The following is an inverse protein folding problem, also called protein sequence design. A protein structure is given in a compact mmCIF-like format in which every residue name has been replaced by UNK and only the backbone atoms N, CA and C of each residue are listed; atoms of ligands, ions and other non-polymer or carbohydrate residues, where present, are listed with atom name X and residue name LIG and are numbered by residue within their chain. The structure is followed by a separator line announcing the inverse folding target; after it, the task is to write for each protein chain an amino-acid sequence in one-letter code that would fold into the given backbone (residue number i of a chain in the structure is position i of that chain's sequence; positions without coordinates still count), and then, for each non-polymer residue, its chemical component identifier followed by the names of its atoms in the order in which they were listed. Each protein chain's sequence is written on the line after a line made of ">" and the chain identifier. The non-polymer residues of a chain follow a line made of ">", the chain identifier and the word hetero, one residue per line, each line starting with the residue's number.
data_IF_199881921124
#
_entry.id   IF_199881921124
#
_cell.length_a   1.000
_cell.length_b   1.000
_cell.length_c   1.000
_cell.angle_alpha   90.00
_cell.angle_beta   90.00
_cell.angle_gamma   90.00
#
_symmetry.space_group_name_H-M   'P 1'
#
loop_
_entity.id
_entity.type
_entity.pdbx_description
1 polymer ?
#
# COMPACT_ATOMS: atom_id res chain seq x y z
N UNK A 1 -13.13 -8.28 -9.91
CA UNK A 1 -12.78 -7.03 -9.57
C UNK A 1 -12.32 -6.72 -7.86
N UNK A 2 -10.95 -5.87 -7.73
CA UNK A 2 -10.29 -6.05 -6.76
C UNK A 2 -10.55 -5.00 -5.16
N UNK A 3 -11.99 -4.46 -5.41
CA UNK A 3 -12.57 -3.76 -4.53
C UNK A 3 -13.02 -4.64 -3.19
N UNK A 4 -13.19 -5.95 -3.43
CA UNK A 4 -12.93 -6.21 -2.32
C UNK A 4 -11.85 -7.39 -1.57
N UNK A 5 -10.87 -7.11 -2.12
CA UNK A 5 -9.11 -8.01 -1.79
C UNK A 5 -8.66 -6.90 -1.45
N UNK A 6 -8.23 -7.76 -0.14
CA UNK A 6 -7.21 -6.88 0.62
C UNK A 6 -5.52 -6.81 -0.02
N UNK A 7 -5.12 -5.67 -0.73
CA UNK A 7 -3.86 -5.60 -1.22
C UNK A 7 -2.48 -4.96 -0.28
N UNK A 8 -1.11 -5.79 -0.82
CA UNK A 8 -0.19 -5.45 -0.23
C UNK A 8 0.68 -5.25 -1.54
N UNK A 9 1.55 -4.08 -1.34
CA UNK A 9 2.60 -3.72 -2.25
C UNK A 9 3.84 -3.50 -1.70
N UNK A 10 4.38 -4.65 -1.99
CA UNK A 10 6.04 -4.74 -1.18
C UNK A 10 6.85 -3.46 -2.25
N UNK A 11 7.32 -2.69 -1.20
CA UNK A 11 8.41 -1.63 -1.72
C UNK A 11 7.27 -0.75 -2.31
N UNK A 12 7.23 0.91 -1.58
CA UNK A 12 6.32 2.02 -2.33
C UNK A 12 7.25 2.89 -2.66
N UNK A 13 8.07 2.66 -2.90
CA UNK A 13 9.23 3.62 -4.39
C UNK A 13 8.39 4.01 -5.29
N UNK A 14 9.22 4.88 -6.18
CA UNK A 14 8.76 5.34 -7.51
C UNK A 14 7.47 4.66 -8.09
N UNK A 15 7.69 3.05 -8.31
CA UNK A 15 7.33 2.44 -9.18
C UNK A 15 5.69 2.39 -8.02
N UNK A 16 5.80 1.38 -7.20
CA UNK A 16 5.05 0.98 -6.16
C UNK A 16 3.76 2.17 -5.52
N UNK A 17 4.53 3.61 -5.47
CA UNK A 17 4.02 4.10 -5.25
C UNK A 17 2.94 4.70 -6.12
N UNK A 18 4.07 4.37 -7.94
CA UNK A 18 2.79 4.83 -9.06
C UNK A 18 1.49 4.13 -9.20
N UNK A 19 1.69 2.99 -9.20
CA UNK A 19 0.85 2.32 -9.05
C UNK A 19 0.24 2.05 -7.52
N UNK A 20 -0.31 2.65 -6.89
CA UNK A 20 -0.88 2.44 -5.41
C UNK A 20 -1.46 3.90 -6.08
N UNK A 21 -0.84 5.06 -6.73
CA UNK A 21 -2.01 5.88 -6.71
C UNK A 21 -2.64 5.93 -7.47
N UNK A 22 -2.32 5.26 -9.09
CA UNK A 22 -3.40 4.33 -9.55
C UNK A 22 -4.74 3.47 -9.48
N UNK A 23 -4.42 2.85 -8.58
CA UNK A 23 -5.29 1.91 -7.80
C UNK A 23 -6.27 3.14 -7.22
N UNK A 24 -5.79 4.22 -6.11
CA UNK A 24 -6.59 4.96 -5.43
C UNK A 24 -7.67 5.82 -6.57
N UNK A 25 -6.65 6.72 -7.38
CA UNK A 25 -7.49 7.12 -8.52
C UNK A 25 -8.47 6.40 -9.41
N UNK A 26 -8.39 5.40 -9.49
CA UNK A 26 -9.42 4.89 -10.05
C UNK A 26 -10.30 3.73 -9.34
N UNK A 27 -10.59 3.87 -8.31
CA UNK A 27 -11.17 2.65 -7.54
C UNK A 27 -11.50 1.66 -7.49
N UNK A 28 -10.03 0.96 -7.84
CA UNK A 28 -9.94 -0.30 -8.10
C UNK A 28 -9.81 -0.93 -7.01
N UNK A 29 -8.84 -0.58 -5.92
CA UNK A 29 -9.27 -1.13 -4.42
C UNK A 29 -9.71 0.12 -3.38
N UNK A 30 -10.46 -0.52 -2.50
CA UNK A 30 -10.78 0.56 -1.34
C UNK A 30 -9.58 0.88 -0.58
N UNK A 31 -9.26 2.15 -0.13
CA UNK A 31 -7.92 2.17 0.44
C UNK A 31 -7.80 2.06 1.98
N UNK A 32 -9.19 1.87 2.69
CA UNK A 32 -8.79 1.07 3.94
C UNK A 32 -8.47 -0.75 3.39
N UNK A 33 -7.89 -1.26 2.37
CA UNK A 33 -8.17 -2.58 1.90
C UNK A 33 -6.44 -2.62 1.02
N UNK A 34 -5.80 -1.63 0.69
CA UNK A 34 -4.47 -1.10 0.55
C UNK A 34 -3.82 -0.52 1.46
N UNK A 35 -2.35 -0.96 1.16
CA UNK A 35 -1.03 -1.22 1.85
C UNK A 35 0.10 -1.72 1.71
N UNK A 36 0.86 -0.58 1.79
CA UNK A 36 2.40 -0.95 1.04
C UNK A 36 3.46 -0.91 2.11
N UNK A 37 4.87 -1.52 1.61
CA UNK A 37 6.11 -1.37 2.59
C UNK A 37 6.81 -0.97 2.09
N UNK A 38 8.45 -0.21 2.75
CA UNK A 38 9.50 0.59 2.64
C UNK A 38 10.19 0.12 3.47
N UNK A 39 11.61 0.31 3.26
CA UNK A 39 12.67 -0.07 4.17
C UNK A 39 12.71 1.44 5.25
N UNK A 40 12.75 2.29 4.53
CA UNK A 40 12.61 3.38 5.67
C UNK A 40 11.78 3.64 5.82
N UNK A 41 11.59 3.94 7.66
CA UNK A 41 10.89 4.65 8.24
C UNK A 41 9.47 5.96 7.92
N UNK A 42 10.83 7.08 7.57
CA UNK A 42 10.38 8.37 6.82
C UNK A 42 9.74 8.17 5.75
N UNK A 43 9.96 7.40 4.43
CA UNK A 43 9.43 7.25 3.62
C UNK A 43 7.82 6.57 4.09
N UNK A 44 7.76 5.70 4.95
CA UNK A 44 6.31 4.92 5.23
C UNK A 44 5.83 6.00 6.15
N UNK A 45 6.13 7.17 6.29
CA UNK A 45 5.52 7.73 7.07
C UNK A 45 5.17 8.72 6.25
N UNK A 46 5.78 9.21 5.07
CA UNK A 46 5.29 10.15 4.41
C UNK A 46 4.12 9.38 3.22
N UNK A 47 4.54 8.39 2.72
CA UNK A 47 3.41 7.60 2.12
C UNK A 47 2.38 7.42 3.08
N UNK A 48 2.03 7.24 4.05
CA UNK A 48 1.23 7.52 5.06
C UNK A 48 0.43 8.34 5.11
N UNK A 49 0.89 9.91 5.31
CA UNK A 49 0.36 10.90 5.44
C UNK A 49 0.04 11.55 3.83
N UNK A 50 0.75 11.39 3.04
CA UNK A 50 0.14 11.42 1.54
C UNK A 50 -1.33 10.54 0.83
N UNK A 51 -1.31 9.49 1.05
CA UNK A 51 -2.04 8.32 0.58
C UNK A 51 -3.42 7.91 1.54
N UNK A 52 -3.04 8.40 2.94
CA UNK A 52 -3.96 7.85 4.19
C UNK A 52 -3.78 5.90 4.17
N UNK A 53 -2.60 5.09 3.31
CA UNK A 53 -3.18 4.23 3.77
C UNK A 53 -2.05 3.37 5.03
N UNK A 54 -2.20 2.29 5.42
CA UNK A 54 -1.23 1.74 6.57
C UNK A 54 -0.15 1.17 5.92
N UNK A 55 1.09 2.00 5.93
CA UNK A 55 2.61 1.78 5.63
C UNK A 55 2.98 0.52 6.70
N UNK A 56 3.84 -0.21 6.27
CA UNK A 56 5.20 -1.09 7.07
C UNK A 56 6.70 -0.92 6.71
N UNK A 57 7.51 -0.97 7.86
CA UNK A 57 8.85 -1.51 7.70
C UNK A 57 8.91 -2.81 7.48
N UNK A 58 8.21 -3.63 7.98
CA UNK A 58 8.10 -5.21 7.71
C UNK A 58 7.45 -6.06 6.51
N UNK A 59 7.64 -6.49 6.05
CA UNK A 59 7.29 -7.17 4.52
C UNK A 59 6.51 -8.83 5.08
N UNK A 60 7.05 -9.28 6.24
CA UNK A 60 5.95 -10.65 6.66
C UNK A 60 5.33 -10.19 7.70
N UNK A 61 4.92 -8.93 8.30
CA UNK A 61 3.86 -8.31 9.20
C UNK A 61 3.13 -7.94 7.72
N UNK A 62 3.24 -6.81 7.21
CA UNK A 62 2.43 -6.44 6.23
C UNK A 62 1.02 -7.66 5.03
N UNK A 63 2.18 -8.60 5.20
CA UNK A 63 1.10 -9.41 3.75
C UNK A 63 0.31 -10.62 4.91
N UNK A 64 0.75 -10.96 5.96
CA UNK A 64 -0.39 -11.74 6.95
C UNK A 64 -1.70 -11.20 6.36
N UNK A 65 -1.96 -11.94 5.78
CA UNK A 65 -4.28 -11.98 6.00
C UNK A 65 -4.00 -10.97 4.85
N UNK A 66 -3.43 -10.95 3.20
CA UNK A 66 -3.64 -10.11 2.28
C UNK A 66 -3.98 -11.48 1.11
N UNK A 67 -4.67 -10.97 0.56
CA UNK A 67 -5.56 -11.40 -0.98
C UNK A 67 -3.78 -11.49 -2.35
N UNK A 68 -4.00 -10.40 -2.54
CA UNK A 68 -2.06 -10.08 -3.34
C UNK A 68 -1.50 -9.09 -2.77
#
# INVERSE_FOLDING_TARGET
>A
MLTNKKVAIIGVGKIGETLLNGMIKNNLVKKENLTGSTAQEEHAQEINKKYGIKTYINNKEMISGKDI
#
